data_IF_742412355488
#
_entry.id   IF_742412355488
#
_cell.length_a   1.000
_cell.length_b   1.000
_cell.length_c   1.000
_cell.angle_alpha   90.00
_cell.angle_beta   90.00
_cell.angle_gamma   90.00
#
_symmetry.space_group_name_H-M   'P 1'
#
loop_
_entity.id
_entity.type
_entity.pdbx_description
1 polymer ?
#
# COMPACT_ATOMS: atom_id res chain seq x y z
N UNK A 1 -8.55 0.09 -11.10
CA UNK A 1 -8.47 -0.16 -10.55
C UNK A 1 -9.41 -0.01 -9.44
N UNK A 2 -10.25 -0.44 -8.53
CA UNK A 2 -11.03 -0.06 -7.26
C UNK A 2 -10.65 -0.47 -6.06
N UNK A 3 -10.33 0.36 -4.79
CA UNK A 3 -9.48 -0.08 -3.71
C UNK A 3 -10.15 0.75 -2.96
N UNK A 4 -11.04 -0.06 -1.67
CA UNK A 4 -11.97 0.00 -0.86
C UNK A 4 -11.97 -0.33 0.26
N UNK A 5 -12.47 0.16 1.50
CA UNK A 5 -12.28 -0.62 2.52
C UNK A 5 -12.41 0.73 4.23
N UNK A 6 -12.76 -0.49 5.36
CA UNK A 6 -12.48 0.16 6.63
C UNK A 6 -11.43 -0.11 7.35
N UNK A 7 -11.03 1.12 8.27
CA UNK A 7 -9.90 0.39 9.52
C UNK A 7 -10.22 1.22 10.53
N UNK A 8 -10.41 0.62 11.87
CA UNK A 8 -10.74 1.35 12.99
C UNK A 8 -8.99 1.61 13.75
N UNK A 9 -9.15 3.19 14.01
CA UNK A 9 -8.10 3.89 14.86
C UNK A 9 -8.35 3.73 16.26
N UNK A 10 -7.05 3.12 17.13
CA UNK A 10 -7.15 3.37 18.35
C UNK A 10 -6.82 4.63 18.89
N UNK A 11 -8.13 6.15 18.38
CA UNK A 11 -7.36 7.45 18.76
C UNK A 11 -8.78 8.06 18.43
N UNK A 12 -9.03 9.47 18.99
CA UNK A 12 -10.26 10.49 18.28
C UNK A 12 -10.16 10.78 17.42
N UNK A 13 -11.23 10.99 16.86
CA UNK A 13 -11.49 11.99 15.25
C UNK A 13 -10.39 12.82 14.99
N UNK A 14 -10.14 13.69 15.43
CA UNK A 14 -9.32 14.46 15.36
C UNK A 14 -7.73 14.31 15.65
N UNK A 15 -7.56 13.62 16.90
CA UNK A 15 -6.19 12.54 16.24
C UNK A 15 -5.87 11.98 15.37
N UNK A 16 -6.85 11.15 14.55
CA UNK A 16 -6.56 10.46 13.59
C UNK A 16 -6.55 11.40 12.31
N UNK A 17 -7.23 12.36 12.16
CA UNK A 17 -7.12 13.26 10.93
C UNK A 17 -5.77 14.02 10.94
N UNK A 18 -5.30 14.42 12.15
CA UNK A 18 -4.01 15.03 12.54
C UNK A 18 -2.86 14.00 11.60
N UNK A 19 -3.06 12.91 12.25
CA UNK A 19 -2.02 11.43 11.89
C UNK A 19 -2.08 11.25 10.23
N UNK A 20 -3.34 11.51 9.74
CA UNK A 20 -3.53 10.90 8.26
C UNK A 20 -2.85 11.85 7.59
N UNK A 21 -2.29 13.07 7.90
CA UNK A 21 -1.68 14.50 7.11
C UNK A 21 -0.36 14.92 7.32
N UNK A 22 0.06 13.99 8.74
CA UNK A 22 1.49 14.38 9.11
C UNK A 22 2.77 13.48 8.28
N UNK A 23 3.33 14.48 7.29
CA UNK A 23 4.09 13.95 6.88
C UNK A 23 5.21 13.08 7.81
N UNK A 24 5.85 13.08 8.62
CA UNK A 24 6.83 12.40 9.56
C UNK A 24 5.96 10.69 10.10
N UNK A 25 4.78 11.15 10.09
CA UNK A 25 4.12 9.50 10.33
C UNK A 25 3.64 8.79 8.60
N UNK A 26 3.51 9.73 8.21
CA UNK A 26 3.52 8.91 6.24
C UNK A 26 4.49 8.68 6.21
N UNK A 27 5.14 8.80 6.01
CA UNK A 27 6.88 8.55 5.81
C UNK A 27 7.10 7.18 6.36
N UNK A 28 6.72 6.59 7.56
CA UNK A 28 7.29 5.83 8.23
C UNK A 28 6.53 4.90 7.87
N UNK A 29 5.04 5.20 7.85
CA UNK A 29 3.87 4.14 7.62
C UNK A 29 4.02 3.51 6.29
N UNK A 30 4.33 4.34 4.95
CA UNK A 30 4.00 4.12 3.78
C UNK A 30 5.18 3.21 3.34
N UNK A 31 4.76 1.38 2.86
CA UNK A 31 6.24 0.85 2.63
C UNK A 31 6.93 1.28 1.55
N UNK A 32 8.02 1.43 1.49
CA UNK A 32 9.10 1.74 0.38
C UNK A 32 9.01 3.04 0.19
N UNK A 33 8.65 4.11 0.76
CA UNK A 33 8.64 5.79 0.91
C UNK A 33 9.96 5.78 1.10
N UNK A 34 10.62 6.95 0.46
CA UNK A 34 12.00 7.34 0.52
C UNK A 34 12.30 8.66 0.50
N UNK A 35 11.02 9.49 0.63
CA UNK A 35 10.52 10.96 0.54
C UNK A 35 8.92 10.89 0.80
N UNK A 36 8.78 12.13 1.58
CA UNK A 36 7.68 13.01 1.97
C UNK A 36 7.64 14.23 2.19
N UNK A 37 7.73 15.20 1.50
CA UNK A 37 7.08 16.64 2.17
C UNK A 37 5.95 17.10 1.85
N UNK A 38 5.45 17.99 2.60
CA UNK A 38 4.39 19.19 2.74
C UNK A 38 5.24 20.09 1.96
N UNK A 39 4.31 20.44 0.60
CA UNK A 39 5.06 21.40 -0.33
C UNK A 39 4.04 22.50 -0.11
N UNK A 40 3.49 22.52 0.21
CA UNK A 40 1.99 23.83 0.46
C UNK A 40 0.94 23.43 1.41
N UNK A 41 0.11 24.15 1.85
CA UNK A 41 -1.43 23.80 2.20
C UNK A 41 -1.94 22.42 1.30
N UNK A 42 -2.28 21.34 2.15
CA UNK A 42 -2.85 20.25 0.67
C UNK A 42 -1.91 19.73 0.18
N UNK A 43 -0.77 20.12 -0.11
CA UNK A 43 0.21 19.62 -1.27
C UNK A 43 1.02 18.91 -0.78
N UNK A 44 1.17 17.93 -1.40
CA UNK A 44 2.67 16.56 -1.06
C UNK A 44 3.72 16.18 -2.20
N UNK A 45 4.70 16.70 -1.68
CA UNK A 45 5.42 15.27 -2.64
C UNK A 45 6.42 14.34 -2.36
N UNK A 46 6.37 13.36 -2.55
CA UNK A 46 6.76 12.15 -2.29
C UNK A 46 7.62 10.99 -3.13
N UNK A 47 8.67 10.26 -2.71
CA UNK A 47 9.35 9.49 -3.56
C UNK A 47 9.16 8.30 -3.02
N UNK A 48 8.81 7.47 -3.61
CA UNK A 48 8.56 5.60 -3.09
C UNK A 48 9.39 4.81 -4.24
N UNK A 49 10.08 3.40 -3.48
CA UNK A 49 10.30 2.53 -4.75
C UNK A 49 9.06 1.54 -3.66
N UNK A 50 8.44 0.90 -5.05
CA UNK A 50 7.34 -0.39 -5.02
C UNK A 50 8.14 -1.28 -6.05
N UNK A 51 8.33 -2.42 -5.73
CA UNK A 51 8.08 -3.73 -6.49
C UNK A 51 7.01 -4.43 -6.18
N UNK A 52 6.75 -4.54 -7.44
CA UNK A 52 5.63 -5.67 -7.81
C UNK A 52 6.08 -6.98 -8.83
N UNK A 53 6.01 -7.71 -7.53
CA UNK A 53 6.54 -9.44 -8.43
C UNK A 53 7.98 -8.90 -9.27
N UNK A 54 8.43 -9.16 -10.62
CA UNK A 54 9.84 -8.98 -11.25
C UNK A 54 9.55 -7.58 -11.51
N UNK A 55 8.85 -6.81 -11.50
CA UNK A 55 8.98 -5.36 -12.20
C UNK A 55 9.19 -4.60 -10.09
N UNK A 56 10.27 -3.52 -10.78
CA UNK A 56 10.62 -2.66 -9.68
C UNK A 56 10.53 -1.15 -10.69
N UNK A 57 10.21 -0.14 -9.26
CA UNK A 57 9.95 1.02 -10.12
C UNK A 57 10.19 2.09 -8.23
N UNK A 58 10.88 3.70 -8.92
CA UNK A 58 10.99 4.38 -8.01
C UNK A 58 9.96 5.32 -8.84
N UNK A 59 9.04 6.12 -8.17
CA UNK A 59 8.00 7.39 -8.40
C UNK A 59 8.29 8.04 -7.73
N UNK A 60 7.90 9.44 -8.61
CA UNK A 60 7.95 10.61 -7.39
C UNK A 60 6.65 11.37 -7.65
N UNK A 61 5.62 11.45 -6.83
CA UNK A 61 4.74 11.74 -7.11
C UNK A 61 3.90 13.14 -6.00
N UNK A 62 3.59 13.37 -6.84
CA UNK A 62 2.16 14.66 -6.05
C UNK A 62 0.99 14.67 -5.73
N UNK A 63 0.68 15.18 -4.31
CA UNK A 63 -0.51 14.61 -3.83
C UNK A 63 -1.23 15.91 -3.87
N UNK A 64 -2.51 15.64 -3.86
CA UNK A 64 -3.31 16.69 -3.58
C UNK A 64 -4.55 16.60 -2.67
N UNK A 65 -4.73 17.23 -1.38
CA UNK A 65 -6.05 17.37 -0.38
C UNK A 65 -7.47 18.41 -0.88
N UNK A 66 -8.72 18.13 -1.11
CA UNK A 66 -9.63 18.72 -1.68
C UNK A 66 -10.82 18.61 -0.81
N UNK A 67 -11.73 19.37 -0.98
CA UNK A 67 -12.82 19.17 -0.40
C UNK A 67 -13.19 18.75 0.83
N UNK A 68 -12.21 19.18 1.85
CA UNK A 68 -12.23 18.95 2.95
C UNK A 68 -13.08 19.81 4.24
N UNK A 69 -13.66 18.68 4.59
CA UNK A 69 -14.13 18.87 5.77
C UNK A 69 -14.01 18.74 7.47
N UNK A 70 -13.42 19.51 8.07
CA UNK A 70 -12.57 18.79 9.02
C UNK A 70 -13.98 18.33 10.15
N UNK A 71 -12.79 17.37 11.52
CA UNK A 71 -12.47 16.57 11.09
C UNK A 71 -13.14 14.65 10.42
N UNK A 72 -13.34 15.36 9.20
CA UNK A 72 -15.04 14.54 8.94
C UNK A 72 -14.12 13.35 7.52
N UNK A 73 -13.83 14.11 7.03
CA UNK A 73 -13.85 13.52 5.12
C UNK A 73 -13.07 14.53 4.19
N UNK A 74 -12.32 14.23 3.62
CA UNK A 74 -11.71 14.93 2.63
C UNK A 74 -11.72 14.02 1.16
N UNK A 75 -11.09 14.57 0.35
CA UNK A 75 -10.46 13.81 -1.34
C UNK A 75 -9.02 14.02 -1.43
N UNK A 76 -8.40 12.88 -1.45
CA UNK A 76 -6.88 12.76 -1.94
C UNK A 76 -6.96 12.49 -3.61
N UNK A 77 -6.03 13.30 -4.20
CA UNK A 77 -5.30 13.13 -5.49
C UNK A 77 -3.87 12.73 -5.81
N UNK A 78 -3.55 11.53 -6.34
CA UNK A 78 -2.35 11.50 -6.27
C UNK A 78 -1.59 11.25 -7.73
N UNK A 79 -0.63 12.13 -8.02
CA UNK A 79 0.18 11.49 -9.26
C UNK A 79 1.41 11.08 -9.59
N UNK A 80 1.68 9.98 -9.01
CA UNK A 80 3.33 9.65 -9.58
C UNK A 80 3.42 9.19 -10.69
N UNK A 81 4.78 9.58 -11.45
CA UNK A 81 5.11 9.31 -12.37
C UNK A 81 6.71 8.16 -12.28
N UNK A 82 7.04 7.71 -12.90
CA UNK A 82 8.82 6.86 -12.55
C UNK A 82 9.12 6.12 -13.91
N UNK A 83 10.44 6.38 -14.52
CA UNK A 83 10.56 4.89 -15.44
C UNK A 83 9.98 3.86 -15.68
N UNK A 84 9.41 2.96 -14.85
CA UNK A 84 8.45 2.05 -15.06
C UNK A 84 7.32 2.08 -15.31
N UNK A 85 6.89 3.67 -15.64
CA UNK A 85 5.57 3.89 -15.70
C UNK A 85 4.66 5.00 -14.85
N UNK A 86 3.57 5.10 -14.73
CA UNK A 86 2.51 5.84 -13.99
C UNK A 86 1.32 5.61 -13.06
N UNK A 87 1.32 6.14 -12.23
CA UNK A 87 0.41 5.70 -11.26
C UNK A 87 -0.46 7.37 -10.89
N UNK A 88 -1.81 7.23 -11.15
CA UNK A 88 -2.65 7.97 -10.84
C UNK A 88 -3.96 7.69 -10.21
N UNK A 89 -4.19 8.65 -9.03
CA UNK A 89 -5.75 8.19 -8.04
C UNK A 89 -6.44 9.30 -7.51
N UNK A 90 -7.59 8.37 -7.58
CA UNK A 90 -8.54 9.78 -6.84
C UNK A 90 -8.99 8.78 -5.47
N UNK A 91 -9.12 9.30 -4.54
CA UNK A 91 -9.68 8.33 -2.86
C UNK A 91 -10.40 9.48 -2.01
N UNK A 92 -11.29 8.88 -1.82
CA UNK A 92 -12.38 10.06 -0.95
C UNK A 92 -12.40 9.52 0.17
N UNK A 93 -11.94 10.01 1.70
CA UNK A 93 -11.79 9.42 2.98
C UNK A 93 -12.83 10.25 4.20
N UNK A 94 -13.41 9.30 5.05
CA UNK A 94 -14.56 9.67 5.91
C UNK A 94 -14.21 9.40 6.92
N UNK A 95 -14.04 9.77 8.09
CA UNK A 95 -13.67 9.48 9.48
C UNK A 95 -15.29 9.36 10.42
N UNK A 96 -15.38 8.66 11.23
CA UNK A 96 -16.50 8.55 12.03
C UNK A 96 -16.36 8.13 13.14
N UNK A 97 -16.66 9.09 14.50
CA UNK A 97 -16.10 8.17 15.74
C UNK A 97 -17.66 7.29 16.57
N UNK A 98 -16.69 6.48 16.72
CA UNK A 98 -17.54 5.11 17.36
C UNK A 98 -17.26 5.34 18.60
N UNK A 99 -16.61 6.05 19.19
CA UNK A 99 -16.41 6.36 20.69
C UNK A 99 -15.31 7.13 20.66
N UNK A 100 -14.78 7.92 21.70
CA UNK A 100 -14.13 9.16 22.42
C UNK A 100 -13.11 9.00 22.12
N UNK A 101 -12.45 7.78 22.08
CA UNK A 101 -10.85 7.26 21.36
C UNK A 101 -10.81 5.96 20.13
N UNK A 102 -12.13 6.13 20.00
CA UNK A 102 -11.96 5.15 18.09
C UNK A 102 -12.78 5.59 17.53
N UNK A 103 -11.89 5.83 16.28
CA UNK A 103 -12.58 5.93 14.92
C UNK A 103 -12.33 5.80 13.65
N UNK A 104 -13.95 4.90 13.11
CA UNK A 104 -13.64 4.42 11.98
C UNK A 104 -13.32 4.95 10.65
N UNK A 105 -12.48 4.88 10.27
CA UNK A 105 -12.29 5.29 8.60
C UNK A 105 -12.79 4.66 7.36
N UNK A 106 -13.31 4.85 7.26
CA UNK A 106 -13.66 4.39 5.33
C UNK A 106 -13.06 5.30 4.35
N UNK A 107 -12.49 4.15 2.98
CA UNK A 107 -11.86 5.30 2.01
C UNK A 107 -12.25 4.03 1.01
N UNK A 108 -12.39 5.08 -0.23
CA UNK A 108 -12.97 4.24 -1.69
C UNK A 108 -12.01 5.20 -2.27
N UNK A 109 -10.55 4.30 -3.40
CA UNK A 109 -10.05 4.67 -4.29
C UNK A 109 -10.37 4.55 -5.48
N UNK A 110 -10.15 4.91 -6.47
CA UNK A 110 -9.76 4.62 -7.80
C UNK A 110 -8.95 5.05 -8.38
N UNK A 111 -7.81 4.40 -8.88
CA UNK A 111 -6.85 3.99 -9.68
C UNK A 111 -6.08 4.01 -10.95
N UNK A 112 -5.12 4.88 -11.34
CA UNK A 112 -4.79 4.43 -12.72
C UNK A 112 -3.54 3.99 -12.77
N UNK A 113 -3.46 2.83 -13.38
CA UNK A 113 -1.87 2.28 -13.47
C UNK A 113 -1.16 2.03 -14.69
N UNK A 114 -0.31 2.66 -15.61
CA UNK A 114 0.02 2.31 -16.76
C UNK A 114 1.76 1.93 -16.77
N UNK A 115 2.13 1.96 -17.99
CA UNK A 115 3.49 1.24 -18.43
C UNK A 115 3.71 -0.41 -18.38
N UNK A 116 5.01 -0.26 -18.16
CA UNK A 116 5.60 -1.64 -17.88
C UNK A 116 4.98 -2.17 -16.26
N UNK A 117 4.34 -1.28 -15.71
CA UNK A 117 3.85 -1.52 -14.35
C UNK A 117 2.69 -2.15 -14.27
N UNK A 118 1.86 -1.90 -15.21
CA UNK A 118 0.60 -2.45 -15.99
C UNK A 118 0.69 -3.85 -16.37
N UNK A 119 1.82 -3.95 -17.02
CA UNK A 119 2.38 -5.33 -17.52
C UNK A 119 2.25 -6.65 -16.76
N UNK A 120 1.86 -6.38 -15.28
CA UNK A 120 2.47 -7.77 -14.57
C UNK A 120 0.85 -8.50 -13.88
N UNK A 121 0.18 -7.57 -14.95
CA UNK A 121 -1.35 -8.08 -15.19
C UNK A 121 -2.24 -7.06 -14.02
N UNK A 122 -3.74 -6.99 -14.28
CA UNK A 122 -4.26 -6.76 -12.67
C UNK A 122 -4.40 -6.99 -11.55
N UNK A 123 -4.64 -8.39 -11.42
CA UNK A 123 -4.84 -9.35 -10.36
C UNK A 123 -3.56 -8.79 -9.25
N UNK A 124 -2.70 -9.08 -9.63
CA UNK A 124 -1.38 -8.60 -8.32
C UNK A 124 -1.16 -7.39 -8.08
N UNK A 125 -1.80 -6.70 -9.28
CA UNK A 125 -1.53 -4.80 -8.73
C UNK A 125 -2.48 -4.78 -8.02
N UNK A 126 -4.18 -5.12 -8.01
CA UNK A 126 -4.95 -5.32 -6.67
C UNK A 126 -4.36 -6.33 -5.27
N UNK A 127 -3.99 -7.11 -5.66
CA UNK A 127 -2.88 -8.11 -4.10
C UNK A 127 -2.14 -7.02 -3.67
N UNK A 128 -1.26 -6.20 -4.51
CA UNK A 128 -0.19 -5.22 -3.83
C UNK A 128 -0.97 -4.45 -3.35
N UNK A 129 -1.74 -3.40 -4.23
CA UNK A 129 -2.49 -1.90 -3.23
C UNK A 129 -3.39 -2.40 -2.24
N UNK A 130 -4.07 -3.57 -2.10
CA UNK A 130 -4.66 -3.70 -0.57
C UNK A 130 -3.46 -4.17 0.35
N UNK A 131 -2.51 -4.91 -0.17
CA UNK A 131 -1.87 -4.86 1.13
C UNK A 131 -0.94 -3.89 1.60
N UNK A 132 -0.26 -3.17 0.52
CA UNK A 132 -0.31 -1.64 1.41
C UNK A 132 -0.48 -0.67 1.75
N UNK A 133 -2.00 -0.55 1.56
CA UNK A 133 -3.13 0.03 2.30
C UNK A 133 -3.37 -0.66 3.70
N UNK A 134 -3.35 -2.10 3.83
CA UNK A 134 -3.56 -2.23 5.33
C UNK A 134 -2.51 -2.25 5.77
N UNK A 135 -1.05 -2.49 5.74
CA UNK A 135 0.10 -2.54 6.46
C UNK A 135 0.57 -0.72 6.46
N UNK A 136 0.00 0.34 6.04
CA UNK A 136 -0.16 1.44 6.22
C UNK A 136 -0.90 2.46 7.38
N UNK A 137 -1.95 1.62 7.05
CA UNK A 137 -2.51 1.72 8.03
C UNK A 137 -2.66 1.05 9.55
N UNK A 138 -2.74 -0.09 9.37
CA UNK A 138 -1.85 -0.84 10.20
C UNK A 138 -0.55 -0.08 11.01
N UNK A 139 0.31 0.97 9.99
CA UNK A 139 1.55 1.09 10.96
C UNK A 139 1.53 2.58 11.42
N UNK A 140 0.21 3.47 10.43
CA UNK A 140 -0.14 4.34 11.46
C UNK A 140 -0.78 4.75 12.38
N UNK A 141 -1.86 3.38 12.42
CA UNK A 141 -2.14 3.16 13.83
C UNK A 141 -1.87 2.61 15.19
N UNK A 142 -0.21 1.75 14.82
CA UNK A 142 0.58 2.05 16.06
C UNK A 142 1.62 3.24 15.83
N UNK A 143 1.45 4.06 15.23
CA UNK A 143 2.08 5.71 15.91
C UNK A 143 1.19 6.64 16.69
N UNK A 144 -0.07 6.26 16.61
CA UNK A 144 -1.14 6.84 16.79
C UNK A 144 -1.24 6.34 18.35
N UNK A 145 -1.11 5.43 18.69
CA UNK A 145 -1.20 4.60 20.06
C UNK A 145 -0.29 4.69 20.82
N UNK A 146 1.22 5.17 20.00
CA UNK A 146 2.61 5.31 20.33
C UNK A 146 2.41 7.12 21.40
N UNK A 147 1.64 7.83 19.91
CA UNK A 147 2.28 9.09 20.34
C UNK A 147 0.77 9.50 21.32
N UNK A 148 -0.63 9.39 21.78
CA UNK A 148 -1.51 8.81 22.63
C UNK A 148 -0.57 8.46 24.27
N UNK A 149 -0.02 7.90 24.27
CA UNK A 149 0.71 6.93 25.28
C UNK A 149 1.97 6.15 25.16
N UNK A 150 2.72 7.27 25.14
CA UNK A 150 4.52 6.77 24.93
C UNK A 150 4.48 5.30 26.08
N UNK A 151 4.21 4.65 26.68
CA UNK A 151 4.40 4.26 27.82
C UNK A 151 3.19 2.18 27.51
N UNK A 152 2.67 2.47 26.40
CA UNK A 152 2.79 0.99 25.16
C UNK A 152 3.58 -0.03 24.63
N UNK A 153 3.59 -0.92 24.84
CA UNK A 153 4.71 -1.36 24.98
C UNK A 153 3.93 -2.20 23.19
N UNK A 154 4.10 -1.58 22.30
CA UNK A 154 3.96 -1.63 21.17
C UNK A 154 5.02 -1.13 20.41
N UNK A 155 6.14 -2.43 20.08
CA UNK A 155 7.08 -2.00 19.07
C UNK A 155 7.16 -1.91 17.73
N UNK A 156 6.84 -0.84 17.76
CA UNK A 156 6.95 0.11 16.06
C UNK A 156 7.65 -0.77 15.61
N UNK A 157 7.42 -2.16 14.38
CA UNK A 157 8.17 -2.61 13.22
C UNK A 157 7.88 -1.92 12.30
N UNK A 158 8.58 -0.99 11.25
CA UNK A 158 8.24 -0.56 10.39
C UNK A 158 8.25 -1.50 9.68
N UNK A 159 7.27 -1.67 8.25
CA UNK A 159 7.03 -2.73 7.54
C UNK A 159 8.51 -2.73 6.48
N UNK A 160 9.19 -3.35 6.87
CA UNK A 160 10.63 -4.01 5.55
C UNK A 160 10.27 -4.42 4.81
N UNK A 161 10.55 -3.87 3.45
CA UNK A 161 11.15 -4.17 2.00
C UNK A 161 10.84 -5.65 2.00
N UNK A 162 11.32 -6.48 3.22
CA UNK A 162 11.42 -8.13 3.27
C UNK A 162 10.13 -8.61 3.70
N UNK A 163 9.48 -7.80 4.77
CA UNK A 163 8.64 -8.33 5.22
C UNK A 163 7.28 -8.34 4.30
N UNK A 164 7.24 -7.22 3.10
CA UNK A 164 6.22 -6.99 2.27
C UNK A 164 6.46 -7.92 1.30
N UNK A 165 7.74 -8.28 1.01
CA UNK A 165 8.22 -8.98 -0.42
C UNK A 165 7.82 -10.56 0.30
N UNK A 166 8.07 -10.50 1.54
CA UNK A 166 7.80 -12.26 2.01
C UNK A 166 5.53 -12.39 2.28
N UNK A 167 5.45 -11.38 2.44
CA UNK A 167 3.61 -11.27 2.67
C UNK A 167 3.28 -11.34 1.50
N UNK A 168 3.55 -10.44 0.07
CA UNK A 168 3.33 -10.76 -1.64
C UNK A 168 3.71 -12.35 -1.79
N UNK A 169 4.18 -13.20 -1.28
CA UNK A 169 5.38 -14.21 -1.73
C UNK A 169 4.39 -15.10 -1.05
N UNK A 170 3.64 -15.31 0.17
CA UNK A 170 2.81 -15.45 0.86
C UNK A 170 1.29 -15.69 0.47
N UNK A 171 0.85 -14.28 0.15
CA UNK A 171 -0.62 -13.83 -0.58
C UNK A 171 -0.75 -14.90 -1.82
N UNK A 172 0.39 -14.92 -2.66
CA UNK A 172 0.75 -15.12 -3.66
C UNK A 172 0.23 -16.96 -4.11
N UNK A 173 1.12 -17.38 -3.16
CA UNK A 173 1.52 -19.35 -2.99
C UNK A 173 -0.13 -19.65 -1.97
N UNK A 174 -0.48 -18.92 -0.76
CA UNK A 174 -2.12 -19.12 -0.79
C UNK A 174 -2.93 -19.03 -1.93
N UNK A 175 -3.54 -18.16 -2.80
CA UNK A 175 -3.86 -17.90 -4.08
C UNK A 175 -3.42 -19.02 -4.83
N UNK A 176 -2.09 -19.82 -5.10
CA UNK A 176 -2.00 -20.44 -6.19
C UNK A 176 -2.21 -22.20 -5.61
N UNK A 177 -2.58 -22.54 -4.14
CA UNK A 177 -2.72 -23.47 -3.65
C UNK A 177 -4.01 -23.78 -4.12
N UNK A 178 -5.20 -22.84 -4.10
CA UNK A 178 -7.11 -23.18 -4.37
C UNK A 178 -6.80 -22.45 -5.91
N UNK A 179 -6.40 -22.54 -6.60
CA UNK A 179 -6.80 -23.14 -8.21
C UNK A 179 -6.11 -23.65 -8.91
N UNK A 180 -7.14 -24.72 -9.32
CA UNK A 180 -6.66 -26.52 -10.00
C UNK A 180 -6.10 -25.79 -11.18
N UNK A 181 -6.36 -24.99 -11.95
CA UNK A 181 -5.55 -24.27 -13.57
C UNK A 181 -4.01 -23.95 -12.79
N UNK A 182 -3.70 -23.71 -12.16
CA UNK A 182 -2.21 -23.73 -11.52
C UNK A 182 -0.94 -24.88 -11.47
N UNK A 183 -1.86 -26.20 -10.91
CA UNK A 183 -1.15 -27.36 -11.10
C UNK A 183 -0.88 -27.72 -12.45
N UNK A 184 -1.59 -27.42 -13.77
CA UNK A 184 -1.28 -27.49 -15.10
C UNK A 184 -0.34 -26.90 -15.38
N UNK A 185 -0.12 -25.46 -15.17
CA UNK A 185 1.14 -25.26 -15.67
C UNK A 185 2.27 -25.43 -14.67
N UNK A 186 2.51 -25.48 -13.64
CA UNK A 186 3.79 -26.02 -12.58
C UNK A 186 4.14 -27.25 -13.45
N UNK A 187 3.23 -28.33 -13.90
CA UNK A 187 3.58 -29.21 -14.57
C UNK A 187 4.47 -29.06 -16.09
N UNK A 188 3.98 -28.14 -16.73
CA UNK A 188 4.66 -28.28 -17.90
C UNK A 188 5.59 -27.21 -17.83
N UNK A 189 5.97 -26.63 -16.86
CA UNK A 189 7.28 -25.56 -16.78
C UNK A 189 8.51 -26.45 -15.84
N UNK A 190 7.76 -27.78 -15.07
CA UNK A 190 8.56 -28.47 -14.68
C UNK A 190 9.18 -29.23 -15.46
N UNK A 191 8.40 -29.74 -16.11
CA UNK A 191 8.72 -30.74 -17.46
C UNK A 191 10.04 -29.96 -18.82
N UNK A 192 9.80 -28.79 -18.46
CA UNK A 192 10.41 -28.26 -19.85
C UNK A 192 12.58 -28.12 -18.74
N UNK A 193 12.24 -27.87 -17.82
CA UNK A 193 13.17 -27.41 -16.82
C UNK A 193 14.19 -28.59 -16.92
N UNK A 194 13.18 -29.82 -16.46
CA UNK A 194 14.51 -31.10 -16.50
C UNK A 194 14.76 -31.92 -17.57
N UNK A 195 13.71 -31.06 -19.12
CA UNK A 195 14.79 -31.47 -20.11
C UNK A 195 16.01 -30.58 -20.59
N UNK A 196 15.54 -29.24 -20.12
CA UNK A 196 17.00 -28.69 -20.30
C UNK A 196 18.31 -29.25 -19.71
N UNK A 197 18.16 -29.48 -18.30
CA UNK A 197 19.11 -29.92 -17.53
C UNK A 197 19.48 -31.33 -18.00
N UNK A 198 18.76 -32.42 -18.81
CA UNK A 198 19.18 -33.18 -19.37
C UNK A 198 20.13 -32.94 -20.84
N UNK A 199 19.76 -32.21 -21.54
CA UNK A 199 19.98 -31.34 -22.47
C UNK A 199 21.83 -31.05 -22.76
N UNK A 200 22.06 -30.82 -20.96
CA UNK A 200 23.49 -30.17 -20.92
C UNK A 200 24.48 -30.79 -20.18
N UNK A 201 23.91 -32.09 -19.77
CA UNK A 201 24.67 -33.04 -19.28
C UNK A 201 24.92 -34.27 -19.82
N UNK A 202 25.10 -34.31 -21.17
CA UNK A 202 25.27 -34.78 -22.34
C UNK A 202 26.39 -34.04 -23.07
#
# INVERSE_FOLDING_TARGET
>A
MKLEGEFTFKGSREEVWDLLQDPDVLITALPGAKKMEKTEEDKYEAEMEVKVGPVSGSFSSKIQLSDKVEPESYTMVVNGKGKSGFVKGKAQISLEEKTESETLMKYAADLQVGGKLASVGQRLLDTVGKSMARQSLESMNAALEHQIDPRAKTEYIPPSQVKFAVGVAKDVAEDSVKNPMFWGILGVVGVGIAAVIWYFVK
#
